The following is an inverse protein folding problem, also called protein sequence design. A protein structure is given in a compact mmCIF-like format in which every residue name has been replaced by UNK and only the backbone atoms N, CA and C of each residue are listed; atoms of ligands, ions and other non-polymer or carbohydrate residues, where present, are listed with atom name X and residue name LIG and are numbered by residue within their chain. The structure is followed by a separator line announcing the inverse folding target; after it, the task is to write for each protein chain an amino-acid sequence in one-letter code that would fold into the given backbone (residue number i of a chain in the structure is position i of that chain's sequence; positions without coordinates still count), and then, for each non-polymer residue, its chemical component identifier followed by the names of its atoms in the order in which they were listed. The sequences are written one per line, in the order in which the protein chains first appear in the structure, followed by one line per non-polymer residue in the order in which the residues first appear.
data_IF_426068374549
#
_entry.id   IF_426068374549
#
_cell.length_a   1.000
_cell.length_b   1.000
_cell.length_c   1.000
_cell.angle_alpha   90.00
_cell.angle_beta   90.00
_cell.angle_gamma   90.00
#
_symmetry.space_group_name_H-M   'P 1'
#
loop_
_entity.id
_entity.type
_entity.pdbx_description
1 polymer ?
#
# COMPACT_ATOMS: atom_id res chain seq x y z
N UNK A 1 19.13 9.45 -25.97
CA UNK A 1 20.08 8.50 -25.71
C UNK A 1 19.98 7.88 -24.59
N UNK A 2 19.45 8.46 -23.09
CA UNK A 2 19.63 8.17 -21.89
C UNK A 2 17.97 7.51 -21.62
N UNK A 3 16.70 7.47 -22.23
CA UNK A 3 15.60 6.97 -22.07
C UNK A 3 15.54 5.60 -22.98
N UNK A 4 16.60 5.22 -24.45
CA UNK A 4 17.09 4.05 -24.62
C UNK A 4 17.74 3.01 -23.93
N UNK A 5 18.48 3.99 -23.07
CA UNK A 5 19.73 3.30 -22.36
C UNK A 5 19.34 2.51 -20.57
N UNK A 6 17.96 3.56 -20.69
CA UNK A 6 17.21 2.75 -19.41
C UNK A 6 16.50 1.92 -19.65
N UNK A 7 15.84 1.60 -20.69
CA UNK A 7 15.08 0.40 -21.51
C UNK A 7 15.60 -0.58 -21.63
N UNK A 8 17.07 -0.66 -22.05
CA UNK A 8 17.80 -1.29 -22.36
C UNK A 8 18.21 -2.13 -20.82
N UNK A 9 18.82 -1.14 -19.72
CA UNK A 9 19.32 -1.93 -18.16
C UNK A 9 17.73 -2.63 -17.85
N UNK A 10 16.75 -2.00 -17.96
CA UNK A 10 15.31 -2.78 -17.96
C UNK A 10 15.30 -4.19 -17.90
N UNK A 11 15.67 -4.40 -19.49
CA UNK A 11 15.80 -6.09 -19.94
C UNK A 11 16.31 -7.14 -19.44
N UNK A 12 17.92 -6.38 -18.87
CA UNK A 12 18.77 -7.23 -18.42
C UNK A 12 18.26 -7.79 -16.60
N UNK A 13 18.12 -6.63 -16.36
CA UNK A 13 18.06 -6.88 -14.84
C UNK A 13 16.68 -6.03 -14.01
N UNK A 14 15.53 -7.10 -14.07
CA UNK A 14 14.16 -6.88 -13.70
C UNK A 14 14.03 -6.42 -11.74
N UNK A 15 14.84 -7.10 -11.13
CA UNK A 15 15.20 -7.15 -9.69
C UNK A 15 15.94 -5.92 -9.57
N UNK A 16 16.49 -5.66 -9.82
CA UNK A 16 17.13 -4.02 -9.33
C UNK A 16 16.59 -3.18 -9.62
N UNK A 17 15.36 -3.02 -10.53
CA UNK A 17 13.86 -2.30 -10.59
C UNK A 17 13.06 -2.63 -9.89
N UNK A 18 12.94 -3.76 -9.56
CA UNK A 18 11.79 -3.76 -8.06
C UNK A 18 12.03 -3.65 -6.85
N UNK A 19 13.34 -3.85 -6.65
CA UNK A 19 14.34 -3.51 -5.52
C UNK A 19 14.32 -1.67 -5.15
N UNK A 20 14.26 -1.19 -6.58
CA UNK A 20 13.84 0.16 -6.55
C UNK A 20 12.82 0.66 -6.14
N UNK A 21 11.51 0.22 -6.82
CA UNK A 21 10.51 0.63 -6.69
C UNK A 21 9.86 0.54 -5.43
N UNK A 22 10.48 -0.43 -4.66
CA UNK A 22 9.77 -0.76 -3.45
C UNK A 22 9.83 0.14 -2.43
N UNK A 23 11.75 0.82 -2.90
CA UNK A 23 12.17 1.88 -1.91
C UNK A 23 11.18 3.13 -2.37
N UNK A 24 10.79 3.44 -3.73
CA UNK A 24 10.50 4.28 -4.21
C UNK A 24 9.12 4.44 -3.21
N UNK A 25 7.88 3.43 -3.12
CA UNK A 25 7.16 3.29 -2.68
C UNK A 25 6.85 3.58 -0.86
N UNK A 26 8.36 2.59 0.02
CA UNK A 26 8.47 3.32 1.10
C UNK A 26 8.91 4.59 1.17
N UNK A 27 9.76 5.33 0.63
CA UNK A 27 9.50 7.16 0.92
C UNK A 27 8.46 7.43 0.75
N UNK A 28 7.57 7.28 -0.05
CA UNK A 28 6.10 7.79 -0.61
C UNK A 28 5.27 7.77 1.05
N UNK A 29 5.55 6.28 1.61
CA UNK A 29 4.60 5.95 2.61
C UNK A 29 5.15 6.99 3.64
N UNK A 30 6.65 7.12 3.83
CA UNK A 30 7.11 7.82 5.24
C UNK A 30 6.43 9.55 4.60
N UNK A 31 6.69 9.57 3.33
CA UNK A 31 6.14 11.62 3.42
C UNK A 31 4.87 11.23 3.96
N UNK A 32 3.96 10.54 3.71
CA UNK A 32 2.19 10.80 3.92
C UNK A 32 2.35 10.12 5.68
N UNK A 33 3.18 9.55 6.33
CA UNK A 33 3.37 9.41 7.82
C UNK A 33 3.67 10.87 8.04
N UNK A 34 4.44 11.86 7.64
CA UNK A 34 5.25 12.63 8.21
C UNK A 34 4.23 13.80 7.79
N UNK A 35 3.43 13.76 6.60
CA UNK A 35 2.98 15.16 6.15
C UNK A 35 1.45 14.66 7.22
N UNK A 36 1.04 13.68 7.72
CA UNK A 36 -0.33 13.14 8.08
C UNK A 36 -0.47 13.44 9.68
N UNK A 37 1.17 13.44 10.11
CA UNK A 37 1.59 13.21 11.76
C UNK A 37 1.58 11.86 11.99
N UNK A 38 1.15 10.53 11.28
CA UNK A 38 0.91 9.32 12.09
C UNK A 38 2.20 9.15 12.59
N UNK A 39 1.65 8.17 13.85
CA UNK A 39 2.30 7.43 14.74
C UNK A 39 3.66 6.92 14.27
N UNK A 40 4.96 6.31 14.73
CA UNK A 40 6.05 5.13 13.95
C UNK A 40 5.38 3.63 14.15
N UNK A 41 4.43 3.44 14.82
CA UNK A 41 3.27 1.99 15.13
C UNK A 41 2.91 1.97 13.05
N UNK A 42 2.46 3.33 12.31
CA UNK A 42 1.81 3.49 11.35
C UNK A 42 3.04 3.27 10.09
N UNK A 43 3.92 3.49 10.72
CA UNK A 43 5.06 3.45 9.72
C UNK A 43 5.85 1.91 9.78
N UNK A 44 5.85 0.99 10.73
CA UNK A 44 5.51 -0.23 10.83
C UNK A 44 4.77 -0.95 10.39
N UNK A 45 3.34 -0.87 10.78
CA UNK A 45 2.45 -1.60 9.92
C UNK A 45 2.15 -1.29 9.24
N UNK A 46 2.77 0.26 8.17
CA UNK A 46 2.45 0.30 6.38
C UNK A 46 3.58 -0.56 6.29
N UNK A 47 4.62 -0.59 6.57
CA UNK A 47 5.91 -1.82 5.76
C UNK A 47 5.48 -2.80 6.24
N UNK A 48 5.01 -3.87 7.07
CA UNK A 48 4.56 -5.30 7.53
C UNK A 48 3.27 -5.30 6.53
N UNK A 49 2.40 -4.68 5.66
CA UNK A 49 1.75 -4.62 4.98
C UNK A 49 2.41 -4.15 3.24
N UNK A 50 3.26 -3.80 2.89
CA UNK A 50 3.89 -3.58 2.09
C UNK A 50 4.36 -4.48 1.64
N UNK A 51 5.35 -5.08 2.60
CA UNK A 51 6.51 -6.71 2.54
C UNK A 51 5.11 -7.80 2.11
N UNK A 52 4.27 -7.96 3.30
CA UNK A 52 3.05 -9.22 2.65
C UNK A 52 2.64 -9.30 1.63
N UNK A 53 1.89 -7.71 0.96
CA UNK A 53 1.22 -7.99 -0.56
C UNK A 53 1.85 -7.09 -1.23
N UNK A 54 3.29 -7.15 -1.47
CA UNK A 54 3.87 -6.46 -2.60
C UNK A 54 3.57 -7.17 -3.80
N UNK A 55 3.65 -8.46 -3.90
CA UNK A 55 3.52 -9.35 -5.14
C UNK A 55 2.29 -9.08 -5.69
N UNK A 56 0.81 -9.02 -4.97
CA UNK A 56 -0.11 -8.57 -5.19
C UNK A 56 -0.11 -7.01 -5.79
N UNK A 57 0.12 -5.81 -5.32
CA UNK A 57 -0.28 -4.29 -5.21
C UNK A 57 0.91 -3.95 -6.33
N UNK A 58 2.09 -4.55 -6.64
CA UNK A 58 3.19 -3.99 -7.09
C UNK A 58 3.18 -3.83 -8.36
N UNK A 59 1.73 -4.13 -9.20
CA UNK A 59 1.74 -4.05 -10.73
C UNK A 59 0.73 -2.79 -11.34
N UNK A 60 0.97 -2.06 -10.19
CA UNK A 60 0.77 -0.52 -10.90
C UNK A 60 1.44 0.61 -10.10
N UNK A 61 1.34 1.58 -10.39
CA UNK A 61 2.28 2.75 -10.11
C UNK A 61 3.12 2.90 -8.75
N UNK A 62 3.74 3.45 -8.43
CA UNK A 62 4.29 3.40 -7.01
C UNK A 62 2.90 4.15 -6.18
N UNK A 63 2.72 5.19 -6.25
CA UNK A 63 1.79 6.00 -5.77
C UNK A 63 0.50 5.59 -5.53
N UNK A 64 -0.26 4.61 -6.41
CA UNK A 64 -0.91 3.72 -5.92
C UNK A 64 -0.94 3.04 -5.03
N UNK A 65 0.48 2.15 -5.23
CA UNK A 65 0.75 1.50 -4.16
C UNK A 65 0.58 2.08 -2.42
N UNK A 66 1.69 3.19 -2.68
CA UNK A 66 1.76 3.55 -1.23
C UNK A 66 0.34 4.12 -0.77
N UNK A 67 -0.09 4.85 -1.72
CA UNK A 67 -1.38 5.44 -1.09
C UNK A 67 -2.78 3.97 -0.68
N UNK A 68 -2.53 2.71 -1.46
CA UNK A 68 -3.22 1.43 -1.05
C UNK A 68 -3.00 1.19 0.27
N UNK A 69 -1.65 1.01 0.81
CA UNK A 69 -0.73 0.40 1.64
C UNK A 69 -0.92 2.02 2.89
N UNK A 70 -1.01 2.63 3.00
CA UNK A 70 -1.57 4.06 3.57
C UNK A 70 -2.84 3.67 4.51
N UNK A 71 -4.13 3.38 2.90
CA UNK A 71 -4.94 3.23 3.62
C UNK A 71 -5.71 1.85 4.10
N UNK A 72 -4.48 0.88 3.64
CA UNK A 72 -5.30 -0.48 4.44
C UNK A 72 -4.64 -0.31 5.65
N UNK A 73 -3.25 0.57 6.36
CA UNK A 73 -3.05 0.69 7.38
C UNK A 73 -3.73 1.61 8.74
N UNK A 74 -4.28 2.86 7.99
CA UNK A 74 -5.40 3.50 8.69
C UNK A 74 -6.74 2.30 9.41
N UNK A 75 -7.25 1.39 7.92
CA UNK A 75 -7.89 0.40 8.34
C UNK A 75 -7.96 -0.35 9.53
N UNK A 76 -6.66 -1.08 9.63
CA UNK A 76 -6.49 -1.87 10.40
C UNK A 76 -6.13 -1.47 11.67
N UNK A 77 -5.28 -0.04 11.59
CA UNK A 77 -5.42 0.85 12.93
C UNK A 77 -6.25 1.58 13.46
N UNK A 78 -7.17 1.46 13.24
CA UNK A 78 -8.91 2.04 13.13
C UNK A 78 -8.92 3.47 13.33
N UNK A 79 -7.93 3.97 12.24
CA UNK A 79 -7.73 5.16 12.44
C UNK A 79 -8.96 6.15 11.00
N UNK A 80 -9.71 7.37 12.02
CA UNK A 80 -10.43 7.90 11.28
C UNK A 80 -10.30 9.32 11.19
N UNK A 81 -9.63 10.27 11.48
CA UNK A 81 -9.49 11.00 11.34
C UNK A 81 -8.89 12.41 10.19
N UNK A 82 -8.83 11.30 9.52
CA UNK A 82 -8.01 11.68 7.64
C UNK A 82 -9.14 10.60 6.73
N UNK A 83 -9.73 11.59 5.98
CA UNK A 83 -10.45 11.06 4.87
C UNK A 83 -9.80 10.28 3.95
N UNK A 84 -9.89 9.11 3.18
CA UNK A 84 -9.49 8.35 2.50
C UNK A 84 -9.28 9.59 1.01
N UNK A 85 -9.80 10.33 0.89
CA UNK A 85 -9.52 11.33 -0.09
C UNK A 85 -8.25 11.81 0.17
N UNK A 86 -8.15 12.57 1.01
CA UNK A 86 -6.93 13.55 1.51
C UNK A 86 -5.83 12.65 1.10
N UNK A 87 -5.47 11.48 1.74
CA UNK A 87 -4.13 10.60 1.18
C UNK A 87 -4.59 10.53 -0.60
N UNK A 88 -5.73 10.00 -1.25
CA UNK A 88 -5.21 9.85 -2.70
C UNK A 88 -4.69 11.57 -3.48
N UNK A 89 -5.18 12.10 -2.65
CA UNK A 89 -4.98 13.59 -3.37
C UNK A 89 -3.86 14.16 -3.32
N UNK A 90 -3.00 13.74 -2.20
CA UNK A 90 -1.47 13.98 -1.83
C UNK A 90 -0.72 13.53 -2.67
N UNK A 91 -1.03 12.05 -3.10
CA UNK A 91 -0.58 11.48 -3.94
C UNK A 91 -0.74 11.32 -5.86
N UNK A 92 -1.93 12.04 -5.85
CA UNK A 92 -2.36 12.77 -7.52
C UNK A 92 -3.04 10.94 -8.35
N UNK A 93 -3.72 10.79 -7.43
CA UNK A 93 -4.96 9.70 -7.88
C UNK A 93 -5.95 9.47 -7.28
N UNK A 94 -7.00 8.56 -7.84
CA UNK A 94 -8.45 8.49 -7.62
C UNK A 94 -8.94 7.46 -6.64
N UNK A 95 -9.60 7.62 -5.54
CA UNK A 95 -10.35 6.64 -5.07
C UNK A 95 -10.73 5.64 -5.10
N UNK A 96 -11.07 5.47 -6.54
CA UNK A 96 -11.18 4.75 -7.46
C UNK A 96 -10.37 3.68 -7.65
N UNK A 97 -8.90 4.00 -8.24
CA UNK A 97 -7.64 3.21 -7.73
C UNK A 97 -7.57 2.59 -7.07
N UNK A 98 -7.42 2.62 -5.55
CA UNK A 98 -7.42 2.12 -4.20
C UNK A 98 -8.49 1.05 -4.17
N UNK A 99 -10.29 1.36 -4.45
CA UNK A 99 -10.99 0.26 -4.17
C UNK A 99 -10.90 -0.82 -5.21
N UNK A 100 -10.33 -0.24 -6.91
CA UNK A 100 -9.85 -1.50 -7.52
C UNK A 100 -8.87 -1.85 -6.81
N UNK A 101 -7.67 -1.77 -6.32
CA UNK A 101 -6.89 -2.57 -5.82
C UNK A 101 -6.83 -3.02 -4.48
N UNK A 102 -7.67 -3.06 -3.56
CA UNK A 102 -8.41 -3.91 -2.79
C UNK A 102 -9.29 -4.81 -3.17
N UNK A 103 -10.44 -4.30 -4.07
CA UNK A 103 -11.11 -5.44 -4.13
C UNK A 103 -10.20 -6.52 -5.57
N UNK A 104 -9.64 -6.21 -6.21
CA UNK A 104 -9.47 -7.27 -7.76
C UNK A 104 -7.76 -7.60 -7.35
N UNK A 105 -7.11 -7.29 -6.59
CA UNK A 105 -5.97 -7.67 -5.88
C UNK A 105 -5.67 -7.96 -4.88
N UNK A 106 -6.71 -7.89 -3.75
CA UNK A 106 -6.66 -8.55 -3.07
C UNK A 106 -7.73 -9.97 -2.66
N UNK A 107 -8.53 -9.21 -2.86
CA UNK A 107 -9.90 -9.99 -2.12
C UNK A 107 -10.33 -11.33 -3.58
N UNK A 108 -10.61 -10.66 -4.67
CA UNK A 108 -11.05 -11.44 -5.86
C UNK A 108 -9.91 -12.54 -5.79
N UNK A 109 -8.13 -11.76 -6.21
CA UNK A 109 -7.60 -12.57 -6.38
C UNK A 109 -6.93 -13.79 -5.45
N UNK A 110 -7.78 -13.60 -4.02
CA UNK A 110 -7.36 -14.70 -2.82
C UNK A 110 -8.59 -15.15 -2.76
N UNK A 111 -9.61 -15.02 -3.62
CA UNK A 111 -10.87 -15.77 -3.60
C UNK A 111 -11.85 -15.43 -2.21
N UNK A 112 -11.83 -14.17 -1.23
CA UNK A 112 -12.15 -13.82 -0.57
C UNK A 112 -13.67 -13.27 -0.67
N UNK A 113 -14.90 -14.10 -0.36
CA UNK A 113 -16.19 -12.68 -0.75
C UNK A 113 -16.32 -12.10 0.45
N UNK A 114 -17.30 -10.97 -0.14
CA UNK A 114 -18.15 -10.15 0.85
C UNK A 114 -17.17 -9.24 0.70
N UNK A 115 -16.35 -8.85 -0.49
CA UNK A 115 -16.36 -7.19 -0.25
C UNK A 115 -16.77 -6.10 -0.93
N UNK A 116 -17.81 -5.20 -0.63
CA UNK A 116 -18.36 -4.47 -1.81
C UNK A 116 -17.62 -3.04 -1.74
N UNK A 117 -17.36 -1.97 -1.11
CA UNK A 117 -16.97 -1.15 -0.87
C UNK A 117 -15.50 -1.19 0.40
N UNK A 118 -14.56 0.16 0.21
CA UNK A 118 -13.45 0.26 1.09
C UNK A 118 -14.26 0.33 2.65
N UNK A 119 -15.16 1.37 2.74
CA UNK A 119 -16.19 1.33 3.75
C UNK A 119 -16.86 0.74 4.15
N UNK A 120 -17.88 -0.12 3.38
CA UNK A 120 -18.35 -1.36 3.87
C UNK A 120 -17.83 -2.18 4.33
N UNK A 121 -16.68 -2.51 3.55
CA UNK A 121 -16.10 -3.66 4.02
C UNK A 121 -14.99 -3.70 5.36
N UNK A 122 -14.91 -2.66 5.86
CA UNK A 122 -13.75 -1.99 6.74
C UNK A 122 -13.51 -3.29 7.85
N UNK A 123 -13.97 -3.95 8.53
CA UNK A 123 -13.92 -4.76 9.82
C UNK A 123 -13.27 -6.05 8.48
N UNK A 124 -14.12 -6.52 7.59
CA UNK A 124 -13.34 -7.88 6.84
C UNK A 124 -11.97 -7.06 6.72
N UNK A 125 -11.70 -6.38 6.20
CA UNK A 125 -10.77 -5.96 5.50
C UNK A 125 -9.34 -5.63 6.31
N UNK A 126 -10.22 -5.21 7.73
CA UNK A 126 -9.03 -5.21 8.50
C UNK A 126 -8.90 -6.35 9.70
N UNK A 127 -9.68 -7.52 9.95
CA UNK A 127 -9.62 -8.76 10.30
C UNK A 127 -8.78 -9.33 9.34
N UNK A 128 -9.00 -9.50 7.96
CA UNK A 128 -8.00 -9.94 6.98
C UNK A 128 -6.50 -9.22 7.50
N UNK A 129 -5.68 -8.39 6.97
CA UNK A 129 -5.13 -7.95 7.35
C UNK A 129 -4.21 -8.20 8.34
N UNK A 130 -4.82 -8.22 9.38
CA UNK A 130 -4.18 -8.53 10.92
C UNK A 130 -3.70 -10.04 10.71
N UNK A 131 -4.56 -10.46 9.97
CA UNK A 131 -4.54 -12.22 10.49
C UNK A 131 -2.99 -12.76 9.53
N UNK A 132 -2.89 -12.04 8.14
CA UNK A 132 -1.68 -11.94 7.45
C UNK A 132 0.29 -11.16 7.41
N UNK A 133 -0.20 -10.19 8.41
CA UNK A 133 1.27 -9.80 8.57
C UNK A 133 0.97 -9.66 10.13
N UNK A 134 3.19 -9.76 10.18
CA UNK A 134 3.67 -10.38 11.54
C UNK A 134 4.01 -9.06 12.07
N UNK A 135 3.40 -8.07 12.72
CA UNK A 135 3.78 -6.97 13.44
C UNK A 135 4.75 -7.32 14.37
N UNK A 136 6.04 -7.44 14.31
CA UNK A 136 6.99 -7.59 15.39
C UNK A 136 6.84 -6.16 16.37
N UNK A 137 5.87 -6.95 17.55
CA UNK A 137 5.72 -6.21 19.05
C UNK A 137 7.64 -6.11 19.27
N UNK A 138 7.94 -4.28 19.72
CA UNK A 138 8.60 -4.28 20.47
C UNK A 138 8.90 -4.28 21.49
N UNK A 139 9.41 -5.32 22.85
CA UNK A 139 9.15 -5.32 23.94
C UNK A 139 9.63 -3.80 24.44
N UNK A 140 9.49 -3.12 24.57
CA UNK A 140 9.91 -1.79 25.67
C UNK A 140 10.59 -2.18 26.64
#
# INVERSE_FOLDING_TARGET
EVRRLFRRSIEVYPEYLKKNRKLIVQNQIRSIKDTFQFSEEFGRTSEAILDKFWMLLGSTTESVVAGTVCILTMIVMDIKNHPISEICDSLGFTQSAVNYQIKNKIFEKLHIPGFKTITSSRELIKEFIKKNIDIKKTNS
#
